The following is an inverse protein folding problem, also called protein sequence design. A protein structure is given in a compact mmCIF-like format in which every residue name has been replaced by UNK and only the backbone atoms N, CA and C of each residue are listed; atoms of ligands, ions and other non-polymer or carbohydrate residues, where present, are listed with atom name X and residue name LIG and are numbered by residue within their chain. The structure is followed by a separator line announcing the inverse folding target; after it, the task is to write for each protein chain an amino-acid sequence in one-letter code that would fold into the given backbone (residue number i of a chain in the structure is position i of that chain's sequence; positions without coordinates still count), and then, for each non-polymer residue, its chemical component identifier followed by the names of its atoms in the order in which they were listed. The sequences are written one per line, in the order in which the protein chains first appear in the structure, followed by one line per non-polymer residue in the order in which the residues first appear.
data_IF_158478127861
#
_entry.id   IF_158478127861
#
_cell.length_a   1.000
_cell.length_b   1.000
_cell.length_c   1.000
_cell.angle_alpha   90.00
_cell.angle_beta   90.00
_cell.angle_gamma   90.00
#
_symmetry.space_group_name_H-M   'P 1'
#
loop_
_entity.id
_entity.type
_entity.pdbx_description
1 polymer ?
#
# COMPACT_ATOMS: atom_id res chain seq x y z
N UNK A 1 6.51 -6.39 1.82
CA UNK A 1 7.83 -5.89 1.73
C UNK A 1 8.45 -6.92 3.04
N UNK A 2 9.84 -7.09 2.70
CA UNK A 2 11.12 -7.56 3.44
C UNK A 2 11.96 -6.44 4.40
N UNK A 3 12.76 -6.95 5.45
CA UNK A 3 13.73 -6.19 6.22
C UNK A 3 14.49 -7.41 6.46
N UNK A 4 15.48 -6.72 6.90
CA UNK A 4 16.70 -7.50 7.33
C UNK A 4 16.83 -7.48 8.63
N UNK A 5 15.65 -7.20 9.17
CA UNK A 5 15.41 -7.38 10.96
C UNK A 5 15.44 -9.03 11.47
N UNK A 6 16.23 -9.50 12.10
CA UNK A 6 15.72 -11.23 12.62
C UNK A 6 14.60 -10.92 13.86
N UNK A 7 13.52 -11.28 14.06
CA UNK A 7 12.48 -11.45 14.61
C UNK A 7 12.82 -10.79 16.14
N UNK A 8 13.53 -11.62 16.88
CA UNK A 8 14.69 -11.33 17.71
C UNK A 8 15.01 -9.57 17.55
N UNK A 9 15.26 -8.91 17.13
CA UNK A 9 15.12 -7.71 16.93
C UNK A 9 14.14 -6.47 17.26
N UNK A 10 13.33 -7.47 17.00
CA UNK A 10 11.80 -6.74 17.14
C UNK A 10 10.74 -6.91 17.87
N UNK A 11 11.05 -8.22 18.48
CA UNK A 11 10.70 -8.66 19.51
C UNK A 11 10.24 -7.70 20.59
N UNK A 12 11.08 -7.06 21.76
CA UNK A 12 10.71 -6.39 22.77
C UNK A 12 9.22 -4.67 22.22
N UNK A 13 10.41 -4.36 20.87
CA UNK A 13 9.69 -3.42 20.27
C UNK A 13 7.89 -3.24 19.53
N UNK A 14 7.65 -4.96 19.29
CA UNK A 14 6.56 -5.05 18.82
C UNK A 14 4.95 -4.29 18.79
N UNK A 15 5.00 -4.19 19.95
CA UNK A 15 3.88 -3.10 20.60
C UNK A 15 3.78 -1.80 20.23
N UNK A 16 5.08 -1.41 20.44
CA UNK A 16 5.34 -0.04 19.64
C UNK A 16 5.41 0.54 18.60
N UNK A 17 5.51 -1.20 17.78
CA UNK A 17 5.91 -0.77 15.91
C UNK A 17 4.08 -0.52 15.57
N UNK A 18 3.56 -1.96 16.63
CA UNK A 18 2.09 -2.03 16.00
C UNK A 18 1.29 -0.79 16.06
N UNK A 19 1.96 0.24 17.06
CA UNK A 19 0.79 1.61 17.50
C UNK A 19 1.26 2.40 17.07
N UNK A 20 2.42 2.38 16.47
CA UNK A 20 3.04 3.17 15.10
C UNK A 20 2.31 2.97 14.02
N UNK A 21 2.36 1.86 13.48
CA UNK A 21 2.02 1.49 12.29
C UNK A 21 0.06 1.58 12.40
N UNK A 22 -0.73 1.47 13.19
CA UNK A 22 -1.99 1.67 13.33
C UNK A 22 -2.45 3.55 13.34
N UNK A 23 -1.49 3.78 13.74
CA UNK A 23 -1.28 5.43 14.04
C UNK A 23 -0.92 6.18 12.82
N UNK A 24 -0.36 5.38 11.92
CA UNK A 24 0.38 6.29 10.80
C UNK A 24 -0.70 5.64 9.26
N UNK A 25 -1.22 4.38 9.13
CA UNK A 25 -1.63 3.73 8.28
C UNK A 25 -3.76 3.87 8.80
N UNK A 26 -4.36 4.97 8.52
CA UNK A 26 -6.00 4.74 8.99
C UNK A 26 -6.37 3.69 8.25
N UNK A 27 -7.42 2.56 9.57
CA UNK A 27 -8.20 1.61 8.91
C UNK A 27 -9.45 1.93 9.67
N UNK A 28 -10.61 0.54 8.86
CA UNK A 28 -11.84 1.05 9.34
C UNK A 28 -13.07 1.62 8.31
N UNK A 29 -14.07 1.35 8.63
CA UNK A 29 -14.79 2.10 7.95
C UNK A 29 -15.18 3.75 7.75
N UNK A 30 -15.14 3.98 6.42
CA UNK A 30 -14.91 5.73 6.39
C UNK A 30 -14.05 6.41 6.88
N UNK A 31 -12.47 5.37 6.81
CA UNK A 31 -11.43 6.28 7.37
C UNK A 31 -11.38 7.36 6.27
N UNK A 32 -10.55 7.71 6.53
CA UNK A 32 -9.58 8.99 5.62
C UNK A 32 -8.69 9.39 5.94
N UNK A 33 -7.55 9.95 5.50
CA UNK A 33 -6.30 10.73 5.52
C UNK A 33 -6.65 12.15 5.76
N UNK A 34 -6.03 12.84 6.62
CA UNK A 34 -5.82 14.40 6.91
C UNK A 34 -5.15 15.05 6.15
N UNK A 35 -4.07 13.82 6.01
CA UNK A 35 -2.92 14.72 4.97
C UNK A 35 -2.79 14.52 3.28
N UNK A 36 -3.30 13.65 2.90
CA UNK A 36 -3.77 13.67 1.57
C UNK A 36 -4.40 13.56 1.02
N UNK A 37 -4.52 14.97 0.47
CA UNK A 37 -6.12 15.32 -0.54
C UNK A 37 -6.00 15.86 -1.99
N UNK A 38 -6.58 14.51 -2.76
CA UNK A 38 -6.80 14.99 -4.16
C UNK A 38 -7.73 15.81 -4.94
N UNK A 39 -7.52 16.58 -5.59
CA UNK A 39 -8.56 17.10 -6.14
C UNK A 39 -8.88 15.34 -7.54
N UNK A 40 -10.07 16.06 -8.26
CA UNK A 40 -11.12 14.81 -8.90
C UNK A 40 -9.65 15.13 -9.96
N UNK A 41 -9.02 16.00 -10.90
CA UNK A 41 -8.28 15.61 -11.79
C UNK A 41 -6.90 15.16 -11.19
N UNK A 42 -6.42 14.98 -10.02
CA UNK A 42 -5.16 14.10 -9.54
C UNK A 42 -5.47 12.84 -9.07
N UNK A 43 -6.54 12.74 -8.47
CA UNK A 43 -7.48 11.36 -8.81
C UNK A 43 -7.46 9.92 -10.12
N UNK A 44 -7.68 11.38 -10.98
CA UNK A 44 -7.78 10.88 -12.61
C UNK A 44 -6.22 10.65 -12.79
N UNK A 45 -4.85 10.92 -12.50
CA UNK A 45 -3.91 10.72 -12.49
C UNK A 45 -3.48 9.36 -11.87
N UNK A 46 -4.28 9.61 -10.81
CA UNK A 46 -3.70 8.11 -10.06
C UNK A 46 -4.50 6.79 -10.60
N UNK A 47 -5.78 7.22 -11.17
CA UNK A 47 -6.17 5.95 -11.93
C UNK A 47 -5.79 5.23 -13.04
N UNK A 48 -4.79 6.45 -13.71
CA UNK A 48 -4.21 6.02 -15.13
C UNK A 48 -2.61 5.82 -14.90
N UNK A 49 -1.93 6.30 -13.85
CA UNK A 49 -0.49 5.87 -13.49
C UNK A 49 -0.18 4.77 -12.50
N UNK A 50 -1.17 4.60 -11.45
CA UNK A 50 -1.30 3.50 -10.47
C UNK A 50 -0.49 3.88 -9.65
N UNK A 51 0.44 2.56 -9.46
CA UNK A 51 1.64 2.51 -7.95
C UNK A 51 2.57 4.04 -8.58
N UNK A 52 2.89 4.02 -9.75
CA UNK A 52 3.59 5.12 -10.49
C UNK A 52 3.37 6.14 -9.77
N UNK A 53 2.33 6.99 -10.08
CA UNK A 53 1.73 8.23 -9.55
C UNK A 53 2.26 8.51 -8.32
N UNK A 54 2.49 7.27 -7.06
CA UNK A 54 2.77 6.93 -5.62
C UNK A 54 4.12 7.24 -5.61
N UNK A 55 4.80 6.65 -6.46
CA UNK A 55 6.30 6.97 -6.25
C UNK A 55 6.66 8.25 -6.90
N UNK A 56 6.06 9.04 -7.78
CA UNK A 56 6.38 10.03 -8.05
C UNK A 56 5.77 11.43 -7.29
N UNK A 57 4.58 11.09 -6.42
CA UNK A 57 5.07 11.96 -5.15
C UNK A 57 5.32 11.53 -4.23
N UNK A 58 6.80 10.20 -3.67
CA UNK A 58 7.52 10.49 -2.95
C UNK A 58 7.01 9.40 -2.25
N UNK A 59 5.71 8.36 -2.34
CA UNK A 59 5.70 7.36 -1.72
C UNK A 59 6.23 6.21 -2.63
N UNK A 60 7.34 5.82 -1.78
CA UNK A 60 8.15 4.68 -1.93
C UNK A 60 9.73 4.87 -2.99
N UNK A 61 10.06 4.36 -3.99
CA UNK A 61 10.82 4.24 -4.72
C UNK A 61 11.01 3.69 -6.02
N UNK A 62 11.45 3.93 -7.42
CA UNK A 62 11.42 3.30 -8.52
C UNK A 62 11.75 2.09 -8.30
N UNK A 63 12.39 0.94 -7.53
CA UNK A 63 12.59 -0.27 -7.81
C UNK A 63 11.48 -0.70 -6.84
N UNK A 64 10.53 -0.31 -6.20
CA UNK A 64 9.27 -0.96 -5.86
C UNK A 64 8.21 -1.06 -7.06
N UNK A 65 8.12 -0.26 -8.00
CA UNK A 65 7.32 -0.55 -9.32
C UNK A 65 8.17 -2.10 -10.11
N UNK A 66 9.27 -2.33 -10.34
CA UNK A 66 9.61 -3.71 -10.41
C UNK A 66 9.02 -4.84 -9.62
N UNK A 67 8.89 -4.93 -8.50
CA UNK A 67 8.41 -5.88 -7.65
C UNK A 67 6.89 -6.23 -7.52
N UNK A 68 5.97 -5.05 -8.30
CA UNK A 68 4.30 -4.79 -8.49
C UNK A 68 3.74 -5.77 -9.47
N UNK A 69 3.14 -6.06 -9.94
CA UNK A 69 2.27 -7.08 -11.26
C UNK A 69 1.88 -5.66 -11.87
N UNK A 70 2.01 -6.16 -12.76
CA UNK A 70 2.33 -4.91 -14.57
C UNK A 70 2.53 -3.83 -13.78
N UNK A 71 3.55 -3.41 -13.06
CA UNK A 71 4.69 -2.28 -12.80
C UNK A 71 3.47 -1.04 -11.64
N UNK A 72 2.16 -2.01 -11.20
CA UNK A 72 1.44 -1.61 -10.58
C UNK A 72 0.07 -0.04 -11.22
N UNK A 73 0.33 -0.44 -12.49
CA UNK A 73 -0.28 -0.08 -13.51
C UNK A 73 -1.18 -0.59 -14.51
N UNK A 74 -2.12 -0.75 -14.87
CA UNK A 74 -3.18 -1.34 -15.79
C UNK A 74 -3.40 -0.57 -17.17
N UNK A 75 -2.88 -0.68 -18.60
CA UNK A 75 -2.85 0.40 -20.07
C UNK A 75 -4.51 0.02 -20.29
N UNK A 76 -4.31 1.32 -20.33
CA UNK A 76 -5.80 1.30 -20.85
C UNK A 76 -6.91 1.76 -20.07
N UNK A 77 -6.21 2.59 -19.02
CA UNK A 77 -7.57 3.29 -17.50
C UNK A 77 -7.84 4.09 -18.29
N UNK A 78 -9.38 4.51 -18.64
CA UNK A 78 -10.15 5.56 -18.90
C UNK A 78 -11.00 5.91 -17.69
N UNK A 79 -10.49 7.33 -17.00
CA UNK A 79 -11.24 7.32 -16.04
C UNK A 79 -12.77 8.54 -16.08
N UNK A 80 -12.75 8.56 -17.17
CA UNK A 80 -14.17 9.07 -18.04
C UNK A 80 -14.97 7.96 -18.17
N UNK A 81 -14.76 6.71 -17.68
CA UNK A 81 -15.73 5.60 -17.76
C UNK A 81 -16.50 5.63 -16.26
N UNK A 82 -15.68 6.08 -15.31
CA UNK A 82 -16.09 5.90 -13.65
C UNK A 82 -17.23 6.97 -13.66
N UNK A 83 -18.25 6.50 -12.24
CA UNK A 83 -19.17 7.31 -12.41
C UNK A 83 -18.52 8.72 -11.16
N UNK A 84 -18.86 9.36 -11.26
CA UNK A 84 -18.81 10.97 -10.26
C UNK A 84 -18.73 10.08 -8.64
N UNK A 85 -20.30 9.50 -8.45
CA UNK A 85 -19.90 9.00 -7.25
C UNK A 85 -18.87 8.06 -6.76
N UNK A 86 -18.42 7.22 -7.96
CA UNK A 86 -17.30 6.45 -7.59
C UNK A 86 -16.27 6.97 -7.68
N UNK A 87 -15.72 8.23 -7.80
CA UNK A 87 -14.34 9.28 -8.21
C UNK A 87 -14.75 9.80 -6.47
N UNK A 88 -15.90 9.79 -6.34
CA UNK A 88 -15.86 10.83 -5.12
C UNK A 88 -15.63 10.32 -3.92
N UNK A 89 -16.39 9.16 -3.64
CA UNK A 89 -16.20 7.78 -2.37
C UNK A 89 -14.51 7.58 -2.68
N UNK A 90 -13.42 7.29 -3.68
CA UNK A 90 -12.67 6.65 -4.07
C UNK A 90 -11.78 7.68 -3.04
N UNK A 91 -11.45 9.16 -3.76
CA UNK A 91 -10.56 10.05 -3.73
C UNK A 91 -10.60 10.41 -2.28
N UNK A 92 -11.56 10.39 -1.26
CA UNK A 92 -11.57 10.17 0.45
C UNK A 92 -10.82 9.31 0.67
N UNK A 93 -10.55 8.00 0.65
CA UNK A 93 -10.29 6.89 1.03
C UNK A 93 -8.98 6.19 0.60
N UNK A 94 -8.35 7.00 0.05
CA UNK A 94 -6.68 6.41 -1.05
C UNK A 94 -6.25 6.97 0.44
N UNK A 95 -5.13 5.71 0.60
CA UNK A 95 -4.10 5.69 1.88
C UNK A 95 -4.93 4.94 2.80
N UNK A 96 -5.57 4.40 3.32
CA UNK A 96 -6.07 3.77 3.95
C UNK A 96 -6.53 1.97 4.01
N UNK A 97 -6.39 1.40 4.86
CA UNK A 97 -6.94 -0.22 4.91
C UNK A 97 -8.13 -0.16 4.03
N UNK A 98 -9.05 0.40 4.87
CA UNK A 98 -10.72 -0.06 5.10
C UNK A 98 -11.31 -0.99 6.31
N UNK A 99 -12.38 -1.70 5.46
CA UNK A 99 -12.80 -2.63 6.38
C UNK A 99 -13.22 -4.19 6.24
N UNK A 100 -13.47 -4.95 7.22
CA UNK A 100 -13.50 -6.63 6.75
C UNK A 100 -12.01 -7.51 7.06
N UNK A 101 -11.81 -8.08 5.97
CA UNK A 101 -10.66 -8.61 6.28
C UNK A 101 -9.46 -7.74 5.54
N UNK A 102 -9.13 -6.81 5.44
CA UNK A 102 -7.93 -6.21 5.34
C UNK A 102 -7.27 -5.77 6.36
N UNK A 103 -6.14 -6.11 6.42
CA UNK A 103 -5.10 -6.01 7.39
C UNK A 103 -3.76 -5.55 7.46
N UNK A 104 -3.24 -4.82 8.07
CA UNK A 104 -1.21 -4.24 8.23
C UNK A 104 -0.74 -5.97 9.36
N UNK A 105 -0.18 -6.62 9.13
CA UNK A 105 0.75 -7.37 10.27
C UNK A 105 2.15 -7.15 9.90
N UNK A 106 2.86 -7.36 10.99
CA UNK A 106 4.50 -8.07 10.90
C UNK A 106 4.39 -9.47 11.10
N UNK A 107 5.14 -9.48 10.56
CA UNK A 107 5.42 -11.37 10.11
C UNK A 107 6.66 -11.89 10.64
N UNK A 108 6.58 -12.89 10.66
CA UNK A 108 7.95 -13.62 10.52
C UNK A 108 8.02 -14.66 9.93
N UNK A 109 9.49 -15.41 9.20
CA UNK A 109 9.54 -16.63 8.09
C UNK A 109 9.75 -17.25 9.43
N UNK A 110 8.88 -18.04 9.74
CA UNK A 110 9.08 -19.47 10.35
C UNK A 110 9.58 -20.64 10.05
N UNK A 111 9.13 -20.99 8.73
CA UNK A 111 9.99 -22.31 8.05
C UNK A 111 10.02 -22.02 6.81
N UNK A 112 10.85 -22.77 5.85
CA UNK A 112 11.40 -22.51 4.06
C UNK A 112 11.09 -23.91 3.83
N UNK A 113 10.42 -23.79 2.83
CA UNK A 113 10.06 -25.53 2.17
C UNK A 113 10.76 -25.19 1.13
N UNK A 114 10.95 -24.15 0.66
CA UNK A 114 11.53 -24.27 -0.86
C UNK A 114 12.98 -23.22 -0.44
N UNK A 115 14.33 -23.60 -0.68
CA UNK A 115 15.69 -22.78 -0.30
C UNK A 115 15.41 -21.93 -1.59
N UNK A 116 15.41 -22.49 -2.52
CA UNK A 116 16.20 -22.04 -4.14
C UNK A 116 15.54 -20.89 -4.26
N UNK A 117 13.99 -21.08 -4.04
CA UNK A 117 12.83 -19.93 -4.10
C UNK A 117 12.66 -18.93 -3.02
N UNK A 118 12.95 -19.32 -1.57
CA UNK A 118 13.27 -18.47 -0.59
C UNK A 118 14.20 -17.78 -1.14
N UNK A 119 15.78 -18.11 -1.37
CA UNK A 119 16.57 -16.90 -1.66
C UNK A 119 16.80 -16.30 -2.70
N UNK A 120 16.07 -16.98 -4.07
CA UNK A 120 15.47 -15.31 -5.30
C UNK A 120 14.92 -14.58 -4.39
N UNK A 121 13.46 -14.58 -3.52
CA UNK A 121 12.68 -13.68 -3.15
C UNK A 121 13.05 -13.10 -2.04
N UNK A 122 13.98 -13.42 -1.36
CA UNK A 122 14.77 -12.88 -0.45
C UNK A 122 14.09 -12.56 0.92
#
# INVERSE_FOLDING_TARGET
LRSGLAASEVGDRLPKLADALFRNVPSGVGSHRRDLKLSIAQEHKVLVEGARWAVEHGYGNGADLDHIEEGGALEGADPELISERAIERGRAQLGTLGSGNHFLEVQKVEEIQDEEAAEALG
#
